data_IF_238086043438
#
_entry.id   IF_238086043438
#
_cell.length_a   1.000
_cell.length_b   1.000
_cell.length_c   1.000
_cell.angle_alpha   90.00
_cell.angle_beta   90.00
_cell.angle_gamma   90.00
#
_symmetry.space_group_name_H-M   'P 1'
#
loop_
_entity.id
_entity.type
_entity.pdbx_description
1 polymer ?
#
# COMPACT_ATOMS: atom_id res chain seq x y z
N UNK A 1 -7.99 0.68 51.40
CA UNK A 1 -7.92 -0.61 51.29
C UNK A 1 -8.60 -1.54 50.34
N UNK A 2 -10.08 -1.35 50.14
CA UNK A 2 -11.13 -1.48 48.85
C UNK A 2 -10.45 -1.82 47.62
N UNK A 3 -9.85 0.26 47.07
CA UNK A 3 -9.10 0.08 45.95
C UNK A 3 -8.28 -1.39 45.76
N UNK A 4 -7.25 -1.31 46.55
CA UNK A 4 -6.31 -2.08 46.88
C UNK A 4 -6.32 -3.66 46.17
N UNK A 5 -7.28 -4.14 46.54
CA UNK A 5 -8.36 -5.27 46.59
C UNK A 5 -8.33 -5.50 45.57
N UNK A 6 -9.52 -4.33 44.88
CA UNK A 6 -9.63 -4.67 43.27
C UNK A 6 -8.69 -4.64 42.44
N UNK A 7 -7.91 -3.81 42.60
CA UNK A 7 -6.56 -3.32 41.69
C UNK A 7 -5.93 -4.92 41.80
N UNK A 8 -5.52 -5.66 42.72
CA UNK A 8 -5.00 -7.10 42.79
C UNK A 8 -6.01 -7.94 42.55
N UNK A 9 -7.18 -7.98 42.20
CA UNK A 9 -8.28 -8.56 41.55
C UNK A 9 -8.22 -8.85 40.17
N UNK A 10 -8.16 -7.83 39.51
CA UNK A 10 -7.63 -7.60 38.32
C UNK A 10 -6.45 -7.61 37.35
N UNK A 11 -5.54 -7.22 38.11
CA UNK A 11 -4.15 -7.59 38.23
C UNK A 11 -4.04 -9.22 38.43
N UNK A 12 -4.69 -9.90 39.21
CA UNK A 12 -4.84 -11.69 38.94
C UNK A 12 -5.23 -12.22 37.56
N UNK A 13 -6.71 -11.45 37.25
CA UNK A 13 -6.61 -11.16 35.93
C UNK A 13 -6.32 -11.05 34.77
N UNK A 14 -5.29 -10.50 34.41
CA UNK A 14 -4.46 -9.61 33.78
C UNK A 14 -3.89 -10.64 32.23
N UNK A 15 -3.75 -11.74 32.01
CA UNK A 15 -3.34 -12.72 30.85
C UNK A 15 -5.04 -13.10 30.34
N UNK A 16 -5.66 -13.28 31.63
CA UNK A 16 -6.95 -13.48 30.81
C UNK A 16 -7.66 -12.14 30.09
N UNK A 17 -7.47 -10.94 30.84
CA UNK A 17 -7.81 -9.72 29.79
C UNK A 17 -7.02 -9.24 28.77
N UNK A 18 -6.09 -9.53 28.41
CA UNK A 18 -5.17 -9.33 27.59
C UNK A 18 -5.70 -10.12 26.36
N UNK A 19 -5.75 -11.40 26.83
CA UNK A 19 -6.23 -12.48 25.76
C UNK A 19 -7.71 -12.74 25.00
N UNK A 20 -8.27 -11.93 26.13
CA UNK A 20 -10.10 -11.59 25.83
C UNK A 20 -9.87 -10.17 24.61
N UNK A 21 -8.97 -9.38 25.28
CA UNK A 21 -8.58 -8.06 24.35
C UNK A 21 -8.03 -8.73 23.05
N UNK A 22 -7.10 -9.45 23.12
CA UNK A 22 -6.40 -9.96 21.82
C UNK A 22 -7.55 -10.60 20.39
N UNK A 23 -7.91 -11.52 20.99
CA UNK A 23 -9.24 -12.18 20.22
C UNK A 23 -10.13 -10.80 19.98
N UNK A 24 -11.02 -10.18 21.26
CA UNK A 24 -11.80 -9.00 20.32
C UNK A 24 -11.03 -7.96 19.06
N UNK A 25 -9.45 -7.70 19.47
CA UNK A 25 -9.23 -6.69 18.54
C UNK A 25 -8.91 -7.82 16.96
N UNK A 26 -8.61 -8.92 16.89
CA UNK A 26 -9.08 -9.81 15.72
C UNK A 26 -10.35 -9.64 14.85
N UNK A 27 -11.29 -10.17 15.55
CA UNK A 27 -12.63 -10.11 15.25
C UNK A 27 -12.55 -8.82 14.80
N UNK A 28 -12.86 -7.57 15.64
CA UNK A 28 -12.99 -6.60 14.98
C UNK A 28 -12.18 -5.99 13.70
N UNK A 29 -10.52 -5.71 13.58
CA UNK A 29 -10.17 -5.71 12.31
C UNK A 29 -10.80 -6.67 11.38
N UNK A 30 -10.70 -7.92 11.32
CA UNK A 30 -11.28 -8.75 10.06
C UNK A 30 -12.79 -8.59 10.03
N UNK A 31 -14.01 -8.14 10.51
CA UNK A 31 -14.95 -8.02 10.43
C UNK A 31 -14.99 -6.26 9.07
N UNK A 32 -14.25 -5.62 10.23
CA UNK A 32 -13.78 -4.39 9.56
C UNK A 32 -13.51 -4.39 8.28
N UNK A 33 -12.08 -5.06 8.07
CA UNK A 33 -11.83 -5.63 6.75
C UNK A 33 -12.80 -5.87 5.64
N UNK A 34 -13.82 -7.23 6.01
CA UNK A 34 -14.15 -7.79 5.15
C UNK A 34 -15.34 -6.63 4.94
N UNK A 35 -16.04 -5.81 6.05
CA UNK A 35 -16.89 -4.74 5.25
C UNK A 35 -16.89 -3.73 4.31
N UNK A 36 -15.60 -3.56 4.32
CA UNK A 36 -14.76 -2.42 3.38
C UNK A 36 -14.85 -3.32 2.22
N UNK A 37 -14.33 -4.64 2.19
CA UNK A 37 -14.06 -5.42 0.87
C UNK A 37 -15.84 -5.53 0.48
N UNK A 38 -16.40 -5.96 1.28
CA UNK A 38 -17.73 -5.99 0.53
C UNK A 38 -18.36 -4.97 -0.22
N UNK A 39 -18.64 -3.56 0.81
CA UNK A 39 -19.14 -1.97 0.51
C UNK A 39 -18.25 -1.93 -0.89
N UNK A 40 -17.03 -2.32 -1.27
CA UNK A 40 -16.54 -1.38 -2.48
C UNK A 40 -15.93 -2.93 -3.66
N UNK A 41 -16.66 -3.43 -2.79
CA UNK A 41 -16.05 -4.78 -4.45
C UNK A 41 -15.32 -5.18 -4.45
N UNK A 42 -13.82 -5.06 -3.41
CA UNK A 42 -12.53 -5.54 -3.81
C UNK A 42 -12.52 -7.49 -3.61
N UNK A 43 -11.65 -7.63 -4.32
CA UNK A 43 -11.03 -9.50 -4.21
C UNK A 43 -10.39 -9.80 -3.30
N UNK A 44 -10.04 -10.96 -2.99
CA UNK A 44 -9.19 -11.60 -2.61
C UNK A 44 -8.03 -12.16 -3.75
N UNK A 45 -6.53 -11.23 -3.05
CA UNK A 45 -5.82 -11.65 -3.86
C UNK A 45 -5.14 -12.78 -3.49
N UNK A 46 -4.28 -13.48 -4.62
CA UNK A 46 -4.17 -14.58 -4.77
C UNK A 46 -2.49 -14.46 -4.35
N UNK A 47 -2.10 -14.68 -3.39
CA UNK A 47 -0.67 -14.94 -3.09
C UNK A 47 0.56 -15.86 -3.47
N UNK A 48 1.71 -16.01 -4.09
CA UNK A 48 2.65 -16.07 -4.71
C UNK A 48 3.96 -16.49 -4.24
N UNK A 49 4.73 -17.35 -4.22
CA UNK A 49 6.05 -17.42 -3.87
C UNK A 49 6.83 -16.69 -4.82
N UNK A 50 6.71 -17.83 -6.09
CA UNK A 50 7.12 -16.83 -7.65
C UNK A 50 7.26 -15.11 -7.21
N UNK A 51 8.03 -14.43 -8.15
CA UNK A 51 7.55 -12.87 -8.44
C UNK A 51 7.11 -12.62 -9.54
N UNK A 52 5.22 -12.71 -9.24
CA UNK A 52 4.50 -12.50 -9.90
C UNK A 52 3.82 -11.15 -9.81
N UNK A 53 3.48 -10.02 -10.26
CA UNK A 53 2.41 -9.08 -10.13
C UNK A 53 1.71 -8.65 -11.45
N UNK A 54 0.64 -9.04 -11.05
CA UNK A 54 -0.43 -9.37 -11.70
C UNK A 54 -2.36 -8.47 -11.22
N UNK A 55 -2.28 -7.21 -11.90
CA UNK A 55 -3.54 -7.10 -11.51
C UNK A 55 -4.90 -6.70 -12.41
N UNK A 56 -5.85 -7.15 -12.47
CA UNK A 56 -6.94 -7.04 -13.54
C UNK A 56 -7.97 -6.11 -12.84
N UNK A 57 -8.22 -4.60 -13.95
CA UNK A 57 -9.00 -3.92 -13.53
C UNK A 57 -8.64 -3.16 -12.08
N UNK A 58 -7.70 -2.84 -11.97
CA UNK A 58 -7.16 -2.20 -10.67
C UNK A 58 -7.96 -0.64 -10.25
N UNK A 59 -8.24 -0.40 -9.42
CA UNK A 59 -8.80 0.84 -8.91
C UNK A 59 -8.38 1.69 -7.57
N UNK A 60 -8.21 2.54 -7.87
CA UNK A 60 -7.35 3.40 -6.66
C UNK A 60 -8.36 3.67 -4.99
N UNK A 61 -7.66 2.88 -4.33
CA UNK A 61 -8.78 2.70 -2.56
C UNK A 61 -9.39 3.65 -2.18
N UNK A 62 -8.51 5.26 -2.34
CA UNK A 62 -8.34 6.40 -1.79
C UNK A 62 -9.25 7.42 -2.69
N UNK A 63 -8.91 7.27 -4.08
CA UNK A 63 -9.74 8.24 -4.54
C UNK A 63 -11.31 8.02 -5.40
N UNK A 64 -10.59 6.53 -5.44
CA UNK A 64 -12.32 5.90 -6.50
C UNK A 64 -13.81 6.61 -5.15
N UNK A 65 -13.25 6.44 -4.01
CA UNK A 65 -14.82 6.98 -2.99
C UNK A 65 -14.67 8.45 -2.89
N UNK A 66 -13.73 8.97 -3.28
CA UNK A 66 -13.98 10.78 -3.36
C UNK A 66 -14.73 11.03 -4.89
N UNK A 67 -14.56 10.36 -5.95
CA UNK A 67 -14.94 10.91 -7.18
C UNK A 67 -16.85 10.39 -7.17
N UNK A 68 -16.85 11.97 -7.72
CA UNK A 68 -18.89 11.70 -7.80
C UNK A 68 -19.20 10.71 -8.54
N UNK A 69 -20.43 10.11 -8.43
CA UNK A 69 -21.12 9.09 -9.08
C UNK A 69 -21.45 9.26 -10.36
N UNK A 70 -21.00 10.64 -10.99
CA UNK A 70 -21.36 11.03 -12.60
C UNK A 70 -19.91 10.86 -13.18
N UNK A 71 -18.32 10.67 -12.30
CA UNK A 71 -17.39 10.49 -13.09
C UNK A 71 -16.75 8.96 -12.25
N UNK A 72 -17.33 7.74 -12.77
CA UNK A 72 -16.81 6.89 -12.63
C UNK A 72 -15.34 6.41 -12.27
N UNK A 73 -14.44 5.84 -11.74
CA UNK A 73 -12.81 5.70 -12.01
C UNK A 73 -13.06 5.04 -12.55
N UNK A 74 -11.70 5.14 -14.01
CA UNK A 74 -11.74 3.97 -14.81
C UNK A 74 -10.66 3.44 -14.01
N UNK A 75 -10.85 1.63 -13.85
CA UNK A 75 -9.84 0.50 -13.91
C UNK A 75 -8.80 0.65 -15.10
N UNK A 76 -7.69 0.35 -14.02
CA UNK A 76 -6.67 -0.39 -14.66
C UNK A 76 -5.75 -1.73 -14.48
N UNK A 77 -5.34 -2.26 -15.52
CA UNK A 77 -4.62 -3.26 -15.30
C UNK A 77 -3.21 -2.64 -15.45
N UNK A 78 -2.38 -4.14 -15.03
CA UNK A 78 -1.18 -3.70 -14.31
C UNK A 78 -0.52 -5.53 -14.39
N UNK A 79 0.69 -5.57 -15.25
CA UNK A 79 1.80 -6.90 -14.98
C UNK A 79 3.04 -6.64 -15.30
N UNK A 80 3.66 -7.24 -14.29
CA UNK A 80 5.27 -7.14 -14.39
C UNK A 80 6.00 -8.40 -13.94
N UNK A 81 5.23 -9.00 -14.98
CA UNK A 81 5.62 -10.51 -15.02
C UNK A 81 7.02 -10.70 -15.73
N UNK A 82 7.58 -11.67 -14.94
CA UNK A 82 8.98 -11.58 -16.27
C UNK A 82 10.21 -10.37 -16.10
N UNK A 83 10.06 -10.19 -14.49
CA UNK A 83 10.92 -8.64 -14.24
C UNK A 83 11.10 -7.38 -15.31
N UNK A 84 10.01 -6.99 -15.51
CA UNK A 84 9.49 -6.29 -16.71
C UNK A 84 9.45 -4.32 -15.94
N UNK A 85 10.07 -3.67 -16.30
CA UNK A 85 9.83 -2.29 -16.25
C UNK A 85 8.70 -1.81 -17.07
N UNK A 86 7.93 -1.13 -16.59
CA UNK A 86 6.85 -0.37 -17.07
C UNK A 86 7.32 1.30 -17.24
N UNK A 87 7.42 1.49 -18.12
CA UNK A 87 7.92 3.23 -18.35
C UNK A 87 6.10 3.66 -19.16
N UNK A 88 5.83 4.56 -17.86
CA UNK A 88 4.57 5.18 -18.42
C UNK A 88 5.11 6.56 -18.52
N UNK A 89 4.45 6.74 -20.05
CA UNK A 89 4.49 8.36 -20.81
C UNK A 89 2.82 8.69 -20.66
N UNK A 90 2.76 9.82 -21.01
CA UNK A 90 1.53 10.72 -20.91
C UNK A 90 1.27 11.92 -20.77
N UNK A 91 0.66 12.66 -20.93
CA UNK A 91 0.62 14.17 -20.58
C UNK A 91 0.27 14.29 -19.14
N UNK A 92 0.54 15.58 -18.56
CA UNK A 92 0.67 15.66 -16.82
C UNK A 92 -0.97 15.84 -17.13
N UNK A 93 -1.27 15.52 -15.76
CA UNK A 93 -2.68 15.14 -14.91
C UNK A 93 -3.18 14.22 -16.11
N UNK A 94 -2.71 13.25 -16.57
CA UNK A 94 -3.45 12.12 -17.16
C UNK A 94 -3.44 11.11 -16.24
N UNK A 95 -3.41 10.94 -15.34
CA UNK A 95 -3.21 9.91 -14.11
C UNK A 95 -2.22 8.73 -13.63
N UNK A 96 -1.10 9.02 -14.53
CA UNK A 96 0.56 8.54 -13.99
C UNK A 96 0.44 8.46 -12.50
N UNK A 97 0.95 9.31 -11.77
CA UNK A 97 1.14 9.27 -10.91
C UNK A 97 0.13 8.28 -9.65
N UNK A 98 -1.68 8.77 -10.42
CA UNK A 98 -2.62 7.83 -9.63
C UNK A 98 -1.88 6.43 -10.22
N UNK A 99 -1.82 6.34 -11.19
CA UNK A 99 -1.85 4.58 -11.66
C UNK A 99 -0.50 4.14 -10.61
N UNK A 100 0.15 4.55 -10.79
CA UNK A 100 1.67 4.49 -9.38
C UNK A 100 1.10 4.09 -8.21
N UNK A 101 0.73 4.95 -7.93
CA UNK A 101 -0.04 4.87 -6.12
C UNK A 101 -1.04 3.95 -6.07
N UNK A 102 -2.09 3.76 -6.74
CA UNK A 102 -3.03 2.56 -6.75
C UNK A 102 -1.96 1.13 -6.95
N UNK A 103 -1.12 1.01 -7.77
CA UNK A 103 -0.38 -0.17 -7.36
C UNK A 103 0.33 -0.53 -5.88
N UNK A 104 0.60 0.17 -5.75
CA UNK A 104 1.17 0.34 -4.51
C UNK A 104 0.30 0.55 -3.32
N UNK A 105 -0.48 0.81 -3.48
CA UNK A 105 -1.50 0.81 -2.31
C UNK A 105 -2.02 -0.55 -2.56
N UNK A 106 -2.58 -1.33 -3.46
CA UNK A 106 -2.84 -2.72 -3.67
C UNK A 106 -1.79 -3.96 -3.29
N UNK A 107 -0.21 -3.03 -3.53
CA UNK A 107 0.62 -4.53 -3.41
C UNK A 107 0.45 -4.59 -1.01
N UNK A 108 0.73 -3.03 -0.92
CA UNK A 108 0.75 -2.97 1.10
C UNK A 108 -0.73 -3.71 1.37
N UNK A 109 -2.27 -4.01 0.75
CA UNK A 109 -3.40 -3.95 1.25
C UNK A 109 -2.91 -5.81 0.69
N UNK A 110 -2.62 -6.33 -0.54
CA UNK A 110 -2.48 -7.90 -0.22
C UNK A 110 -1.16 -8.32 0.61
N UNK A 111 -0.20 -7.70 0.82
CA UNK A 111 0.80 -8.23 1.52
C UNK A 111 0.22 -8.14 3.42
N UNK A 112 -0.33 -7.11 3.41
CA UNK A 112 -1.37 -6.87 5.11
C UNK A 112 -2.10 -8.33 4.82
N UNK A 113 -2.76 -9.08 4.16
CA UNK A 113 -3.71 -9.82 3.98
C UNK A 113 -5.10 -9.63 3.80
N UNK A 114 -5.31 -8.49 2.98
CA UNK A 114 -6.39 -7.86 3.30
C UNK A 114 -6.88 -7.86 1.72
N UNK A 115 -8.45 -7.73 1.43
CA UNK A 115 -8.73 -7.67 0.22
C UNK A 115 -8.28 -6.44 -0.58
N UNK A 116 -8.22 -6.84 -2.20
CA UNK A 116 -8.05 -5.10 -2.72
C UNK A 116 -8.85 -5.11 -4.01
N UNK A 117 -8.60 -3.69 -4.42
CA UNK A 117 -9.64 -2.93 -4.92
C UNK A 117 -9.43 -3.51 -6.96
N UNK A 118 -9.34 -4.56 -6.95
CA UNK A 118 -9.54 -4.83 -8.27
C UNK A 118 -10.36 -6.18 -8.79
N UNK A 119 -10.29 -6.62 -9.70
CA UNK A 119 -11.20 -7.72 -10.30
C UNK A 119 -10.91 -8.67 -10.01
N UNK A 120 -9.17 -9.26 -10.14
CA UNK A 120 -8.47 -10.11 -9.61
C UNK A 120 -6.79 -9.67 -9.53
N UNK A 121 -6.10 -10.35 -8.77
CA UNK A 121 -4.90 -9.66 -8.37
C UNK A 121 -4.19 -11.48 -8.05
N UNK A 122 -2.94 -11.03 -8.44
CA UNK A 122 -2.18 -12.31 -8.21
C UNK A 122 -0.59 -11.66 -7.86
N UNK A 123 0.09 -11.63 -6.49
CA UNK A 123 1.19 -11.30 -6.32
C UNK A 123 2.03 -11.85 -5.49
N UNK A 124 3.44 -11.90 -5.96
CA UNK A 124 4.29 -12.44 -5.19
C UNK A 124 4.62 -11.59 -3.62
N UNK A 125 5.35 -12.83 -2.78
CA UNK A 125 5.80 -11.75 -2.08
C UNK A 125 6.90 -10.44 -2.32
N UNK A 126 6.55 -9.16 -1.58
CA UNK A 126 7.14 -8.20 -1.90
C UNK A 126 8.12 -8.31 -0.54
N UNK A 127 9.72 -8.00 -0.63
CA UNK A 127 10.25 -7.74 0.54
C UNK A 127 10.40 -6.32 1.04
N UNK A 128 9.89 -5.09 -0.28
CA UNK A 128 10.15 -4.05 0.04
C UNK A 128 9.72 -3.51 -0.78
N UNK A 129 8.70 -2.13 -0.19
CA UNK A 129 8.47 -1.21 -1.36
C UNK A 129 8.71 -0.09 -1.67
N UNK A 130 9.36 0.41 -2.76
CA UNK A 130 10.20 1.55 -2.70
C UNK A 130 9.50 2.68 -3.59
N UNK A 131 9.51 3.36 -2.63
CA UNK A 131 8.27 4.84 -3.68
C UNK A 131 9.38 5.87 -3.34
N UNK A 132 9.44 6.87 -4.49
CA UNK A 132 9.55 7.98 -5.24
C UNK A 132 8.58 8.47 -5.66
N UNK A 133 7.58 9.13 -4.95
CA UNK A 133 6.73 10.16 -5.55
C UNK A 133 6.62 11.10 -5.24
N UNK A 134 7.43 12.49 -6.68
CA UNK A 134 6.87 13.79 -6.58
C UNK A 134 7.63 14.56 -5.49
N UNK A 135 8.64 14.86 -5.03
CA UNK A 135 9.05 15.83 -3.70
C UNK A 135 8.31 17.30 -4.18
N UNK A 136 7.37 18.03 -2.85
CA UNK A 136 7.17 18.77 -2.61
C UNK A 136 8.45 19.40 -2.68
N UNK A 137 9.08 20.87 -2.90
CA UNK A 137 10.05 21.50 -2.71
C UNK A 137 10.68 21.83 -1.22
N UNK A 138 11.35 20.79 -0.46
CA UNK A 138 11.79 21.33 0.43
C UNK A 138 12.66 22.38 0.76
N UNK A 139 12.25 23.50 0.46
CA UNK A 139 13.33 24.69 -0.03
C UNK A 139 13.56 24.64 1.48
N UNK A 140 12.92 24.55 2.95
CA UNK A 140 13.22 24.86 4.14
C UNK A 140 14.63 24.42 4.46
N UNK A 141 15.09 23.54 3.80
CA UNK A 141 16.38 22.74 4.66
C UNK A 141 17.69 22.81 3.50
N UNK A 142 17.12 23.81 2.45
CA UNK A 142 18.59 24.42 1.92
C UNK A 142 19.50 23.06 0.55
N UNK A 143 18.70 22.05 0.72
CA UNK A 143 19.49 21.09 -0.18
C UNK A 143 18.72 21.03 -1.31
N UNK A 144 19.35 20.82 -2.65
CA UNK A 144 19.32 20.70 -4.30
C UNK A 144 18.22 19.54 -4.48
N UNK A 145 16.87 19.75 -4.73
CA UNK A 145 16.00 18.98 -5.06
C UNK A 145 16.47 17.39 -5.47
N UNK A 146 17.71 18.02 -6.64
CA UNK A 146 18.61 16.90 -7.78
C UNK A 146 19.15 15.93 -6.86
N UNK A 147 19.46 16.70 -5.31
CA UNK A 147 20.84 16.01 -4.66
C UNK A 147 20.08 14.70 -3.62
N UNK A 148 18.78 15.57 -3.63
CA UNK A 148 18.18 14.35 -2.21
C UNK A 148 17.37 13.48 -3.69
N UNK A 149 16.93 13.36 -4.58
CA UNK A 149 16.53 12.55 -5.17
C UNK A 149 17.93 11.79 -6.13
N UNK A 150 18.70 11.89 -6.34
CA UNK A 150 19.91 11.02 -6.26
C UNK A 150 19.89 10.51 -5.23
N UNK A 151 20.56 10.71 -3.97
CA UNK A 151 20.82 10.49 -3.05
C UNK A 151 19.53 8.61 -3.04
N UNK A 152 18.33 9.44 -2.56
CA UNK A 152 17.33 8.33 -2.64
C UNK A 152 17.25 7.17 -3.97
N UNK A 153 17.40 7.70 -4.77
CA UNK A 153 17.26 6.82 -6.08
C UNK A 153 19.00 5.63 -6.00
N UNK A 154 19.80 6.20 -5.84
CA UNK A 154 21.27 5.47 -5.61
C UNK A 154 20.44 4.46 -4.15
N UNK A 155 19.98 4.91 -3.19
CA UNK A 155 19.43 4.21 -1.90
C UNK A 155 18.56 2.84 -2.38
N UNK A 156 17.81 3.37 -3.29
CA UNK A 156 16.81 1.90 -4.07
C UNK A 156 17.53 1.37 -4.74
N UNK A 157 18.45 1.92 -5.71
CA UNK A 157 19.62 0.68 -6.22
C UNK A 157 20.70 -0.33 -5.38
N UNK A 158 20.87 0.37 -4.43
CA UNK A 158 22.00 -0.78 -3.79
C UNK A 158 21.14 -1.33 -2.67
N UNK A 159 19.66 -1.79 -2.43
CA UNK A 159 18.43 -2.26 -2.28
C UNK A 159 17.35 -2.60 -2.25
N UNK A 160 17.33 -2.40 -3.31
CA UNK A 160 16.57 -3.48 -4.25
C UNK A 160 17.10 -4.62 -4.54
N UNK A 161 16.05 -5.53 -4.19
CA UNK A 161 16.27 -7.18 -4.52
C UNK A 161 15.79 -7.29 -5.71
N UNK A 162 15.15 -8.58 -6.57
CA UNK A 162 14.70 -9.41 -7.57
C UNK A 162 13.05 -9.32 -6.89
N UNK A 163 12.39 -9.24 -5.34
CA UNK A 163 11.36 -9.03 -5.13
C UNK A 163 10.80 -7.97 -4.61
N UNK A 164 11.54 -6.96 -4.98
CA UNK A 164 11.28 -5.62 -4.40
C UNK A 164 10.07 -4.82 -5.30
N UNK A 165 9.05 -4.19 -4.78
CA UNK A 165 8.64 -3.47 -5.85
C UNK A 165 9.09 -1.97 -6.06
N UNK A 166 9.13 -1.22 -6.91
CA UNK A 166 9.84 0.14 -6.61
C UNK A 166 8.88 0.70 -7.89
N UNK A 167 8.90 1.92 -7.27
CA UNK A 167 7.56 2.92 -7.50
C UNK A 167 8.66 4.22 -8.31
N UNK A 168 8.92 4.96 -9.00
CA UNK A 168 9.55 6.11 -9.22
C UNK A 168 8.58 6.98 -10.10
N UNK A 169 8.20 8.12 -9.92
CA UNK A 169 7.72 9.07 -10.66
C UNK A 169 8.49 10.38 -10.70
N UNK A 170 8.52 10.76 -12.22
CA UNK A 170 9.25 11.99 -12.67
C UNK A 170 10.84 11.80 -12.06
N UNK A 171 11.61 11.39 -12.53
CA UNK A 171 13.25 11.10 -11.96
C UNK A 171 13.49 12.38 -13.27
N UNK A 172 14.85 12.98 -12.33
CA UNK A 172 15.41 14.30 -13.05
C UNK A 172 14.55 15.57 -12.78
N UNK A 173 13.32 15.72 -12.48
CA UNK A 173 12.84 16.92 -12.76
C UNK A 173 13.73 18.14 -11.82
N UNK A 174 14.75 17.96 -10.98
CA UNK A 174 15.73 18.98 -10.02
C UNK A 174 17.03 19.34 -11.25
N UNK A 175 16.57 19.66 -12.19
CA UNK A 175 17.66 20.02 -13.09
C UNK A 175 17.47 21.91 -13.66
#
# INVERSE_FOLDING_TARGET
>A
EIFNRLRSSVLAMGSQLADSARALAEIDVATASAQLANSNHHCRPQMRDEPVFEITKGRHPVIEPLLESQTPFIANDCNLNDGCLWLLTGPNMAGKSTFLRQNAHIAIMAQAGLYVPAESAIMGLVDRLFSRVGAADDLARGRSTFMVEMVETAAILNRATNQSLVILDEIGRGT
#
